data_IF_190197399953
#
_entry.id   IF_190197399953
#
_cell.length_a   1.000
_cell.length_b   1.000
_cell.length_c   1.000
_cell.angle_alpha   90.00
_cell.angle_beta   90.00
_cell.angle_gamma   90.00
#
_symmetry.space_group_name_H-M   'P 1'
#
loop_
_entity.id
_entity.type
_entity.pdbx_description
1 polymer ?
#
# COMPACT_ATOMS: atom_id res chain seq x y z
N UNK A 1 42.10 23.45 -6.11
CA UNK A 1 41.25 24.36 -5.87
C UNK A 1 41.11 24.07 -4.02
N UNK A 2 41.90 25.15 -3.33
CA UNK A 2 41.51 24.92 -1.55
C UNK A 2 40.20 25.74 -1.83
N UNK A 3 39.23 24.94 -1.04
CA UNK A 3 37.71 25.14 -0.51
C UNK A 3 38.33 26.23 0.52
N UNK A 4 37.40 27.47 0.06
CA UNK A 4 37.51 28.40 1.09
C UNK A 4 36.12 28.29 2.19
N UNK A 5 36.98 28.96 3.13
CA UNK A 5 36.43 28.08 4.65
C UNK A 5 34.62 28.40 4.71
N UNK A 6 33.99 29.71 4.11
CA UNK A 6 32.49 29.91 3.87
C UNK A 6 32.00 28.72 2.72
N UNK A 7 32.48 27.76 1.94
CA UNK A 7 32.22 27.05 1.34
C UNK A 7 32.30 25.78 1.68
N UNK A 8 33.19 25.24 2.68
CA UNK A 8 33.50 24.13 3.31
C UNK A 8 32.30 24.46 4.35
N UNK A 9 31.60 25.33 5.09
CA UNK A 9 30.35 25.49 5.76
C UNK A 9 29.32 25.39 4.91
N UNK A 10 29.13 25.80 3.89
CA UNK A 10 27.80 25.40 3.07
C UNK A 10 27.99 24.15 2.64
N UNK A 11 28.76 23.26 2.04
CA UNK A 11 28.78 21.59 2.18
C UNK A 11 28.53 20.72 3.24
N UNK A 12 29.25 21.26 4.46
CA UNK A 12 28.54 20.20 5.47
C UNK A 12 27.51 20.61 5.84
N UNK A 13 26.87 21.75 5.90
CA UNK A 13 25.21 21.88 5.99
C UNK A 13 24.74 21.41 4.77
N UNK A 14 25.22 21.26 3.57
CA UNK A 14 24.41 20.38 2.57
C UNK A 14 24.21 18.76 2.48
N UNK A 15 25.55 18.32 2.98
CA UNK A 15 25.86 16.58 3.98
C UNK A 15 24.89 16.43 4.63
N UNK A 16 24.74 17.26 5.82
CA UNK A 16 24.08 17.16 7.27
C UNK A 16 22.52 17.21 6.68
N UNK A 17 21.79 18.11 5.82
CA UNK A 17 20.57 17.96 5.01
C UNK A 17 20.56 17.03 4.49
N UNK A 18 21.28 16.11 3.76
CA UNK A 18 21.31 15.58 2.69
C UNK A 18 21.08 14.35 3.80
N UNK A 19 21.52 14.22 4.44
CA UNK A 19 21.56 12.79 5.46
C UNK A 19 20.53 12.78 6.15
N UNK A 20 20.32 13.67 6.71
CA UNK A 20 18.78 13.91 7.51
C UNK A 20 17.74 13.43 6.97
N UNK A 21 17.28 14.25 5.40
CA UNK A 21 16.31 13.92 4.54
C UNK A 21 16.35 12.38 4.19
N UNK A 22 17.26 11.50 3.44
CA UNK A 22 17.32 10.35 3.50
C UNK A 22 17.27 9.46 5.35
N UNK A 23 17.52 10.16 5.77
CA UNK A 23 17.66 9.17 7.39
C UNK A 23 15.71 8.83 7.25
N UNK A 24 15.44 10.46 7.42
CA UNK A 24 13.41 10.44 7.40
C UNK A 24 12.98 9.64 6.57
N UNK A 25 13.46 9.28 4.99
CA UNK A 25 12.84 9.23 4.18
C UNK A 25 13.05 7.13 4.16
N UNK A 26 13.71 7.01 4.83
CA UNK A 26 14.44 5.53 5.38
C UNK A 26 13.47 4.99 6.54
N UNK A 27 13.19 5.87 7.13
CA UNK A 27 11.98 5.65 8.40
C UNK A 27 10.97 5.15 8.02
N UNK A 28 10.42 6.66 7.12
CA UNK A 28 8.80 6.44 6.19
C UNK A 28 8.66 5.25 5.79
N UNK A 29 10.12 4.58 5.08
CA UNK A 29 9.33 3.17 4.34
C UNK A 29 9.85 2.10 4.73
N UNK A 30 10.53 2.06 6.66
CA UNK A 30 10.21 1.09 7.49
C UNK A 30 9.10 0.77 7.95
N UNK A 31 8.39 1.82 8.38
CA UNK A 31 7.36 1.71 9.34
C UNK A 31 6.06 1.72 8.20
N UNK A 32 5.89 1.92 6.94
CA UNK A 32 5.62 1.27 6.15
C UNK A 32 4.09 2.22 6.02
N UNK A 33 2.85 1.44 5.74
CA UNK A 33 1.55 1.92 5.66
C UNK A 33 0.55 1.69 6.89
N UNK A 34 1.46 0.89 7.81
CA UNK A 34 0.09 0.48 9.06
C UNK A 34 0.08 1.32 9.76
N UNK A 35 0.90 2.45 10.35
CA UNK A 35 0.57 3.42 11.08
C UNK A 35 -0.20 4.89 10.53
N UNK A 36 -0.46 4.56 9.63
CA UNK A 36 -1.42 5.79 8.47
C UNK A 36 -2.77 5.17 7.98
N UNK A 37 -2.56 3.82 8.52
CA UNK A 37 -4.03 3.19 8.14
C UNK A 37 -4.70 3.11 9.93
N UNK A 38 -5.74 2.87 9.26
CA UNK A 38 -7.45 2.07 10.39
C UNK A 38 -7.59 0.68 10.18
N UNK A 39 -8.26 0.27 10.91
CA UNK A 39 -8.81 -0.68 10.95
C UNK A 39 -10.01 -0.38 10.17
N UNK A 40 -10.47 -1.61 8.79
CA UNK A 40 -11.29 -1.24 8.35
C UNK A 40 -13.24 -1.25 8.86
N UNK A 41 -13.84 -0.49 8.99
CA UNK A 41 -15.01 -0.13 9.17
C UNK A 41 -15.87 0.28 8.36
N UNK A 42 -17.40 -0.05 8.50
CA UNK A 42 -18.47 1.00 7.77
C UNK A 42 -18.42 2.14 7.17
N UNK A 43 -18.40 2.70 8.88
CA UNK A 43 -18.63 3.94 8.84
C UNK A 43 -16.90 4.75 8.31
N UNK A 44 -16.07 3.98 7.59
CA UNK A 44 -14.76 4.88 7.18
C UNK A 44 -14.94 6.00 5.94
N UNK A 45 -14.60 7.11 5.76
CA UNK A 45 -14.56 7.93 4.99
C UNK A 45 -14.09 7.54 3.36
N UNK A 46 -15.07 7.35 2.05
CA UNK A 46 -14.03 7.26 0.84
C UNK A 46 -12.84 8.40 0.96
N UNK A 47 -11.71 7.87 0.39
CA UNK A 47 -10.13 8.15 0.57
C UNK A 47 -9.48 7.67 2.14
N UNK A 48 -9.88 7.28 2.57
CA UNK A 48 -9.26 6.95 3.84
C UNK A 48 -8.37 5.69 3.35
N UNK A 49 -7.26 5.58 3.78
CA UNK A 49 -5.87 4.11 3.80
C UNK A 49 -7.02 3.70 4.74
N UNK A 50 -6.96 2.09 4.72
CA UNK A 50 -7.33 1.07 5.41
C UNK A 50 -6.77 0.26 5.60
N UNK A 51 -6.79 -1.04 6.85
CA UNK A 51 -6.00 -1.88 6.64
C UNK A 51 -7.46 -3.00 6.92
N UNK A 52 -7.27 -4.46 6.37
CA UNK A 52 -8.36 -5.34 5.85
C UNK A 52 -7.52 -6.59 6.60
N UNK A 53 -8.21 -7.76 6.94
CA UNK A 53 -7.67 -8.98 7.14
C UNK A 53 -9.18 -10.27 6.82
N UNK A 54 -9.00 -10.83 5.71
CA UNK A 54 -9.74 -11.91 5.73
C UNK A 54 -9.39 -13.02 5.38
N UNK A 55 -10.23 -13.61 4.08
CA UNK A 55 -10.13 -15.08 3.64
C UNK A 55 -10.57 -14.53 2.09
N UNK A 56 -9.98 -15.18 1.29
CA UNK A 56 -10.69 -14.73 -0.02
C UNK A 56 -11.87 -15.80 -0.53
N UNK A 57 -12.68 -15.26 -0.91
CA UNK A 57 -13.90 -16.34 -1.28
C UNK A 57 -13.93 -16.12 -2.78
N UNK A 58 -14.01 -15.17 -3.45
CA UNK A 58 -14.27 -14.95 -4.53
C UNK A 58 -12.86 -14.00 -5.53
N UNK A 59 -12.47 -14.64 -6.68
CA UNK A 59 -11.81 -14.12 -7.47
C UNK A 59 -12.32 -13.71 -9.09
N UNK A 60 -12.42 -12.88 -9.74
CA UNK A 60 -12.47 -12.27 -10.64
C UNK A 60 -11.70 -11.42 -11.44
N UNK A 61 -11.99 -11.46 -12.94
CA UNK A 61 -10.97 -10.37 -13.60
C UNK A 61 -12.70 -9.44 -13.97
N UNK A 62 -11.90 -8.23 -13.95
CA UNK A 62 -12.83 -7.88 -15.26
C UNK A 62 -12.78 -7.36 -16.13
N UNK A 63 -14.02 -7.14 -16.80
CA UNK A 63 -14.13 -7.90 -18.75
C UNK A 63 -12.96 -6.84 -19.27
N UNK A 64 -12.87 -5.81 -18.97
CA UNK A 64 -11.42 -4.93 -19.83
C UNK A 64 -10.63 -4.23 -18.60
N UNK A 65 -9.18 -3.99 -19.50
CA UNK A 65 -8.82 -3.62 -18.61
C UNK A 65 -7.16 -4.43 -17.94
N UNK A 66 -7.66 -5.44 -17.88
CA UNK A 66 -6.81 -6.73 -16.90
C UNK A 66 -7.07 -6.61 -15.33
N UNK A 67 -8.07 -5.28 -14.81
CA UNK A 67 -8.14 -5.54 -13.68
C UNK A 67 -8.77 -6.86 -12.90
N UNK A 68 -8.35 -6.88 -11.40
CA UNK A 68 -8.74 -8.30 -10.74
C UNK A 68 -9.66 -7.44 -9.83
N UNK A 69 -10.75 -8.25 -9.35
CA UNK A 69 -11.40 -7.98 -7.94
C UNK A 69 -11.12 -9.52 -7.08
N UNK A 70 -11.59 -9.03 -6.11
CA UNK A 70 -11.35 -10.19 -4.90
C UNK A 70 -12.37 -9.59 -4.08
N UNK A 71 -12.97 -10.66 -3.68
CA UNK A 71 -13.99 -10.87 -2.51
C UNK A 71 -13.71 -11.20 -1.51
N UNK A 72 -13.41 -10.63 -0.48
CA UNK A 72 -12.41 -10.97 1.06
C UNK A 72 -13.89 -11.02 2.09
N UNK A 73 -14.14 -12.28 2.53
CA UNK A 73 -14.98 -11.89 3.76
C UNK A 73 -16.28 -11.11 3.43
N UNK A 74 -16.78 -11.40 2.77
CA UNK A 74 -18.06 -10.34 1.45
C UNK A 74 -17.39 -8.58 1.05
N UNK A 75 -15.97 -8.17 1.49
CA UNK A 75 -15.77 -7.09 0.76
C UNK A 75 -15.52 -7.32 -0.15
N UNK A 76 -16.02 -5.91 -1.33
CA UNK A 76 -15.14 -6.34 -2.65
C UNK A 76 -13.61 -5.61 -2.68
N UNK A 77 -12.84 -6.39 -3.35
CA UNK A 77 -11.48 -5.49 -3.45
C UNK A 77 -10.98 -5.35 -4.90
N UNK A 78 -10.85 -3.91 -5.07
CA UNK A 78 -10.56 -3.42 -6.58
C UNK A 78 -9.18 -3.52 -6.86
N UNK A 79 -8.47 -4.20 -7.54
CA UNK A 79 -7.25 -4.45 -7.70
C UNK A 79 -6.70 -3.65 -9.44
N UNK A 80 -6.00 -2.38 -9.64
CA UNK A 80 -5.75 -2.25 -10.65
C UNK A 80 -4.60 -3.04 -11.36
N UNK A 81 -4.67 -3.11 -12.46
CA UNK A 81 -4.05 -3.99 -13.64
C UNK A 81 -2.21 -3.87 -13.62
N UNK A 82 -2.00 -2.67 -13.01
CA UNK A 82 -0.72 -2.25 -13.38
C UNK A 82 -0.37 -2.49 -11.23
N UNK A 83 -0.98 -2.99 -10.19
CA UNK A 83 -1.08 -4.44 -9.20
C UNK A 83 -0.96 -5.38 -9.46
N UNK A 84 -1.32 -6.00 -10.30
CA UNK A 84 -1.89 -7.87 -10.66
C UNK A 84 -0.31 -8.10 -10.81
N UNK A 85 0.40 -9.03 -9.85
CA UNK A 85 1.48 -9.98 -9.65
C UNK A 85 1.20 -11.22 -9.93
N UNK A 86 2.43 -11.95 -10.43
CA UNK A 86 2.60 -13.61 -10.22
C UNK A 86 2.27 -13.57 -8.56
N UNK A 87 2.00 -14.59 -7.93
CA UNK A 87 1.57 -15.22 -6.84
C UNK A 87 0.30 -14.46 -5.54
N UNK A 88 -0.57 -13.72 -6.53
CA UNK A 88 -1.68 -13.27 -5.49
C UNK A 88 -2.61 -14.49 -5.04
N UNK A 89 -3.10 -13.97 -3.96
CA UNK A 89 -3.68 -14.70 -3.02
C UNK A 89 -4.85 -15.26 -3.56
N UNK A 90 -5.05 -16.89 -3.72
CA UNK A 90 -6.46 -17.78 -4.03
C UNK A 90 -7.50 -17.67 -3.00
N UNK A 91 -8.39 -18.05 -3.95
CA UNK A 91 -9.56 -18.15 -3.09
C UNK A 91 -9.26 -19.64 -1.91
N UNK A 92 -9.79 -19.24 -1.33
CA UNK A 92 -9.17 -19.59 0.26
C UNK A 92 -8.29 -19.18 1.11
N UNK A 93 -7.63 -18.50 0.98
CA UNK A 93 -6.28 -17.84 1.36
C UNK A 93 -6.44 -16.93 2.26
N UNK A 94 -6.05 -17.28 3.75
CA UNK A 94 -6.03 -16.05 4.00
C UNK A 94 -5.00 -14.60 4.15
N UNK A 95 -5.58 -13.12 3.71
CA UNK A 95 -5.29 -12.60 3.16
C UNK A 95 -4.87 -11.15 4.20
N UNK A 96 -3.76 -9.96 4.90
CA UNK A 96 -3.96 -9.13 4.86
C UNK A 96 -3.41 -7.99 4.08
N UNK A 97 -4.26 -6.50 4.19
CA UNK A 97 -4.12 -5.69 3.18
C UNK A 97 -3.97 -4.05 3.21
N UNK A 98 -3.60 -3.80 2.53
CA UNK A 98 -3.54 -2.19 2.64
C UNK A 98 -4.60 -1.23 1.45
N UNK A 99 -5.52 -0.53 1.80
CA UNK A 99 -6.12 0.45 0.78
C UNK A 99 -6.83 1.00 0.46
N UNK A 100 -7.82 1.91 -0.18
CA UNK A 100 -8.44 3.23 0.27
C UNK A 100 -9.96 2.88 -0.06
N UNK A 101 -10.34 3.12 0.84
CA UNK A 101 -11.60 3.06 0.75
C UNK A 101 -12.53 3.77 -1.07
N UNK A 102 -13.36 3.16 -1.74
CA UNK A 102 -13.73 4.13 -2.13
C UNK A 102 -14.98 3.25 -3.11
N UNK A 103 -16.10 4.31 -3.41
CA UNK A 103 -17.33 4.31 -3.53
C UNK A 103 -17.55 4.15 -5.43
N UNK A 104 -17.26 3.00 -6.38
CA UNK A 104 -17.48 2.81 -7.35
C UNK A 104 -18.92 2.48 -7.76
N UNK A 105 -19.45 3.53 -8.76
CA UNK A 105 -20.91 3.09 -9.33
C UNK A 105 -21.93 2.64 -8.51
N UNK A 106 -21.79 3.27 -7.32
CA UNK A 106 -22.71 3.13 -5.49
C UNK A 106 -22.39 1.81 -4.61
N UNK A 107 -21.04 1.04 -5.33
CA UNK A 107 -20.74 -0.21 -4.37
C UNK A 107 -19.54 0.50 -3.78
N UNK A 108 -19.62 0.18 -2.48
CA UNK A 108 -18.10 0.60 -1.51
C UNK A 108 -17.25 -0.90 -1.88
N UNK A 109 -15.78 -0.21 -2.29
CA UNK A 109 -14.58 -1.39 -2.47
C UNK A 109 -13.33 -0.28 -1.97
N UNK A 110 -12.48 -1.25 -1.86
CA UNK A 110 -11.05 -1.10 -1.28
C UNK A 110 -10.29 -1.15 -2.07
N UNK A 111 -9.43 -0.23 -2.68
CA UNK A 111 -8.50 0.11 -4.05
C UNK A 111 -7.48 -0.36 -3.37
N UNK A 112 -6.71 -0.78 -3.60
CA UNK A 112 -5.40 -1.48 -4.04
C UNK A 112 -4.36 -0.35 -4.82
N UNK A 113 -3.37 -0.05 -4.17
CA UNK A 113 -2.72 1.28 -4.64
C UNK A 113 -1.18 0.65 -5.40
N UNK A 114 -0.41 -0.68 -4.63
CA UNK A 114 0.91 -1.10 -4.75
C UNK A 114 0.16 -2.35 -5.14
N UNK A 115 1.24 -2.81 -5.48
CA UNK A 115 1.29 -4.82 -5.64
C UNK A 115 1.54 -5.11 -4.12
N UNK A 116 2.63 -4.65 -3.61
CA UNK A 116 2.64 -5.04 -2.30
C UNK A 116 2.26 -4.64 -1.17
N UNK A 117 0.81 -3.99 -1.29
CA UNK A 117 -0.50 -3.69 -0.46
C UNK A 117 -1.28 -5.01 -0.02
N UNK A 118 -0.91 -6.02 -0.72
CA UNK A 118 -1.65 -7.85 -0.51
C UNK A 118 -0.85 -8.49 -0.02
N UNK A 119 -0.53 -9.07 1.50
CA UNK A 119 0.36 -10.57 1.74
C UNK A 119 -0.78 -11.40 2.11
N UNK A 120 -0.24 -12.68 1.83
CA UNK A 120 -0.62 -14.05 2.61
C UNK A 120 -0.24 -13.67 4.26
N UNK A 121 -1.70 -13.67 4.84
CA UNK A 121 -1.43 -13.98 6.38
C UNK A 121 -0.39 -14.74 6.84
N UNK A 122 -0.80 -16.10 6.30
CA UNK A 122 0.18 -17.31 6.82
C UNK A 122 1.97 -17.16 6.32
N UNK A 123 2.61 -17.83 6.80
CA UNK A 123 3.98 -17.71 6.54
C UNK A 123 4.37 -18.85 5.13
N UNK A 124 5.17 -18.27 4.55
CA UNK A 124 5.48 -19.91 3.47
C UNK A 124 6.18 -20.73 4.62
N UNK A 125 5.49 -22.19 4.55
CA UNK A 125 6.10 -23.57 5.06
C UNK A 125 7.38 -23.76 4.38
#
# INVERSE_FOLDING_TARGET
MILVRQEKIAILILVLVIAIVLASAGVLEVIGKGIFSKPYAPECADGELVHYEGIVEEQSYTATGGHKILVISGMRIFIPSSCVKEGWPKVGDAVSLYGVVQTFRGEREILIRAPGDINPVNPPV
#
